data_IF_067344447656
#
_entry.id   IF_067344447656
#
_cell.length_a   1.000
_cell.length_b   1.000
_cell.length_c   1.000
_cell.angle_alpha   90.00
_cell.angle_beta   90.00
_cell.angle_gamma   90.00
#
_symmetry.space_group_name_H-M   'P 1'
#
loop_
_entity.id
_entity.type
_entity.pdbx_description
1 polymer ?
#
# COMPACT_ATOMS: atom_id res chain seq x y z
N UNK A 1 -12.07 33.80 -0.03
CA UNK A 1 -11.49 34.02 1.33
C UNK A 1 -11.57 32.70 1.72
N UNK A 2 -10.14 31.62 1.94
CA UNK A 2 -9.72 30.04 1.92
C UNK A 2 -9.91 30.37 3.50
N UNK A 3 -10.63 29.90 4.28
CA UNK A 3 -9.69 29.49 5.76
C UNK A 3 -9.22 28.71 5.90
N UNK A 4 -7.76 29.20 6.11
CA UNK A 4 -6.80 28.48 6.86
C UNK A 4 -6.89 27.59 8.01
N UNK A 5 -7.55 26.81 7.58
CA UNK A 5 -7.69 25.17 8.42
C UNK A 5 -6.42 25.01 8.87
N UNK A 6 -6.50 25.39 10.21
CA UNK A 6 -4.52 24.76 10.97
C UNK A 6 -4.27 23.14 10.82
N UNK A 7 -2.85 23.14 10.30
CA UNK A 7 -2.69 21.63 9.91
C UNK A 7 -2.58 20.59 11.12
N UNK A 8 -3.42 19.30 10.93
CA UNK A 8 -3.55 18.62 11.81
C UNK A 8 -2.47 18.35 12.83
N UNK A 9 -1.26 18.04 12.02
CA UNK A 9 0.41 17.90 12.77
C UNK A 9 1.23 19.14 13.42
N UNK A 10 0.52 20.06 14.67
CA UNK A 10 1.04 21.13 15.24
C UNK A 10 2.51 20.40 15.77
N UNK A 11 2.45 19.47 16.02
CA UNK A 11 3.66 18.95 16.74
C UNK A 11 4.86 18.55 15.90
N UNK A 12 4.71 18.00 14.29
CA UNK A 12 5.26 17.60 13.52
C UNK A 12 5.87 18.91 12.92
N UNK A 13 5.18 20.25 12.64
CA UNK A 13 5.50 21.68 12.49
C UNK A 13 6.64 22.47 13.58
N UNK A 14 6.60 21.63 14.43
CA UNK A 14 7.47 22.03 16.25
C UNK A 14 8.68 21.73 15.91
N UNK A 15 8.95 19.87 15.73
CA UNK A 15 10.00 19.09 15.69
C UNK A 15 10.64 19.76 14.28
N UNK A 16 10.09 19.94 13.22
CA UNK A 16 10.77 20.56 11.99
C UNK A 16 11.72 21.69 12.25
N UNK A 17 11.65 21.93 13.05
CA UNK A 17 11.64 23.51 13.58
C UNK A 17 12.75 23.61 14.74
N UNK A 18 12.98 22.44 15.48
CA UNK A 18 13.30 22.25 16.83
C UNK A 18 15.24 22.52 16.56
N UNK A 19 15.96 22.69 17.74
CA UNK A 19 17.28 22.66 17.18
C UNK A 19 18.07 21.39 17.44
N UNK A 20 16.75 20.43 17.89
CA UNK A 20 17.81 18.88 18.40
C UNK A 20 17.56 18.14 16.54
N UNK A 21 18.78 17.83 15.66
CA UNK A 21 18.65 17.42 14.52
C UNK A 21 17.94 16.16 13.90
N UNK A 22 17.53 15.27 15.08
CA UNK A 22 17.30 14.07 14.97
C UNK A 22 15.27 14.52 15.11
N UNK A 23 15.09 15.17 15.91
CA UNK A 23 13.76 16.08 15.99
C UNK A 23 13.31 16.70 14.36
N UNK A 24 14.14 18.03 14.47
CA UNK A 24 13.85 17.94 12.76
C UNK A 24 13.80 17.50 11.58
N UNK A 25 14.69 15.59 11.53
CA UNK A 25 14.56 15.12 10.12
C UNK A 25 13.05 14.57 10.69
N UNK A 26 12.61 13.77 11.89
CA UNK A 26 11.38 13.44 12.04
C UNK A 26 10.13 14.25 12.37
N UNK A 27 9.95 15.60 12.26
CA UNK A 27 9.07 16.43 11.80
C UNK A 27 8.93 16.57 10.30
N UNK A 28 10.20 16.88 10.05
CA UNK A 28 9.98 16.51 8.06
C UNK A 28 9.63 15.46 7.49
N UNK A 29 9.90 14.38 8.20
CA UNK A 29 9.81 12.97 7.58
C UNK A 29 7.94 12.76 7.74
N UNK A 30 7.68 13.01 9.21
CA UNK A 30 5.94 13.27 9.53
C UNK A 30 5.48 13.89 8.63
N UNK A 31 5.70 15.15 8.03
CA UNK A 31 5.38 16.23 7.62
C UNK A 31 5.01 15.60 6.07
N UNK A 32 6.57 15.29 5.27
CA UNK A 32 6.48 14.75 4.17
C UNK A 32 5.38 13.68 3.95
N UNK A 33 5.66 13.04 4.82
CA UNK A 33 3.61 11.36 4.75
C UNK A 33 2.71 12.19 5.08
N UNK A 34 2.57 13.61 5.06
CA UNK A 34 1.42 13.79 5.24
C UNK A 34 1.28 15.22 4.34
N UNK A 35 0.98 15.02 3.17
CA UNK A 35 1.67 16.10 1.72
C UNK A 35 0.16 16.73 1.57
N UNK A 36 0.13 18.12 1.11
CA UNK A 36 -0.78 18.85 1.27
C UNK A 36 -1.27 18.76 -0.55
N UNK A 37 -2.53 18.82 -1.37
CA UNK A 37 -2.77 18.49 -2.41
C UNK A 37 -1.87 19.13 -3.54
N UNK A 38 -1.32 20.29 -3.29
CA UNK A 38 -0.02 21.02 -3.87
C UNK A 38 1.15 19.75 -4.37
N UNK A 39 0.94 18.59 -3.58
CA UNK A 39 2.57 17.83 -3.79
C UNK A 39 1.93 16.43 -4.72
N UNK A 40 0.97 16.57 -5.03
CA UNK A 40 0.22 15.49 -5.97
C UNK A 40 1.42 15.37 -7.17
N UNK A 41 1.13 16.41 -7.83
CA UNK A 41 1.97 16.50 -9.15
C UNK A 41 3.74 15.96 -8.80
N UNK A 42 3.93 16.64 -7.66
CA UNK A 42 5.37 16.45 -7.66
C UNK A 42 5.74 15.06 -7.13
N UNK A 43 4.94 14.49 -6.45
CA UNK A 43 4.68 12.94 -6.16
C UNK A 43 4.94 11.86 -7.25
N UNK A 44 3.90 12.21 -8.51
CA UNK A 44 3.99 11.49 -9.07
C UNK A 44 5.03 11.75 -10.23
N UNK A 45 5.55 12.61 -10.52
CA UNK A 45 6.31 12.73 -11.08
C UNK A 45 7.90 12.23 -10.05
N UNK A 46 8.15 12.24 -8.78
CA UNK A 46 9.34 11.64 -8.46
C UNK A 46 8.91 10.26 -8.44
N UNK A 47 7.61 9.70 -8.37
CA UNK A 47 7.52 8.18 -8.62
C UNK A 47 8.12 7.71 -10.37
N UNK A 48 7.69 8.51 -10.67
CA UNK A 48 8.58 8.27 -12.69
C UNK A 48 9.71 8.41 -12.61
N UNK A 49 10.79 9.54 -12.01
CA UNK A 49 11.99 9.84 -11.97
C UNK A 49 12.47 8.21 -11.15
N UNK A 50 11.91 7.68 -10.15
CA UNK A 50 12.86 6.84 -9.30
C UNK A 50 12.26 5.23 -10.24
N UNK A 51 11.16 5.34 -10.91
CA UNK A 51 11.37 4.34 -11.86
C UNK A 51 11.97 4.47 -13.03
N UNK A 52 12.27 5.34 -13.92
CA UNK A 52 12.81 5.49 -14.66
C UNK A 52 14.67 5.35 -14.17
N UNK A 53 15.08 5.99 -13.28
CA UNK A 53 16.21 5.45 -12.64
C UNK A 53 16.34 4.37 -12.03
N UNK A 54 15.74 3.27 -12.11
CA UNK A 54 15.50 1.83 -11.48
C UNK A 54 16.02 1.94 -9.54
N UNK A 55 15.32 2.76 -9.46
CA UNK A 55 15.41 3.11 -7.63
C UNK A 55 14.78 1.83 -7.08
N UNK A 56 15.12 0.73 -6.78
CA UNK A 56 14.59 -0.04 -6.19
C UNK A 56 14.06 -0.22 -4.88
N UNK A 57 14.86 0.53 -3.76
CA UNK A 57 14.48 0.51 -2.48
C UNK A 57 14.28 2.05 -2.11
N UNK A 58 12.93 2.19 -1.81
CA UNK A 58 12.13 3.56 -0.82
C UNK A 58 10.97 3.57 -2.11
N UNK A 59 10.71 3.33 -3.26
CA UNK A 59 9.66 3.97 -3.61
C UNK A 59 8.40 3.50 -2.84
N UNK A 60 8.30 2.99 -2.37
CA UNK A 60 7.03 2.45 -1.95
C UNK A 60 6.34 3.42 -0.68
N UNK A 61 7.52 4.45 0.09
CA UNK A 61 7.01 5.69 0.60
C UNK A 61 6.20 6.94 -0.28
N UNK A 62 6.63 6.68 -1.45
CA UNK A 62 6.16 7.74 -2.67
C UNK A 62 4.58 6.80 -2.70
N UNK A 63 4.73 5.50 -3.02
CA UNK A 63 3.28 5.25 -3.33
C UNK A 63 2.12 5.47 -1.70
N UNK A 64 2.75 4.89 -0.76
CA UNK A 64 1.96 5.00 0.52
C UNK A 64 1.54 6.98 0.88
N UNK A 65 2.73 7.76 -0.21
CA UNK A 65 1.81 9.42 0.07
C UNK A 65 0.88 9.54 -0.85
N UNK A 66 1.47 8.89 -2.16
CA UNK A 66 0.22 9.15 -3.12
C UNK A 66 -1.17 8.71 -2.76
N UNK A 67 -1.64 7.24 -2.42
CA UNK A 67 -2.45 6.75 -1.75
C UNK A 67 -3.41 7.25 -1.03
N UNK A 68 -2.95 8.47 -0.25
CA UNK A 68 -4.00 9.77 0.19
C UNK A 68 -4.55 10.57 -0.30
N UNK A 69 -4.16 10.73 -1.29
CA UNK A 69 -5.09 11.31 -2.92
C UNK A 69 -5.91 10.85 -3.40
N UNK A 70 -6.09 9.24 -3.02
CA UNK A 70 -7.17 8.09 -3.37
C UNK A 70 -7.06 8.05 -5.19
N UNK A 71 -8.51 8.60 -5.29
CA UNK A 71 -8.74 8.96 -7.23
C UNK A 71 -7.86 10.15 -7.90
N UNK A 72 -7.67 10.92 -6.93
CA UNK A 72 -7.14 12.18 -7.66
C UNK A 72 -5.40 11.36 -7.77
N UNK A 73 -5.08 10.40 -7.59
CA UNK A 73 -3.33 10.21 -7.94
C UNK A 73 -3.73 9.02 -9.21
N UNK A 74 -4.35 8.82 -9.87
CA UNK A 74 -4.97 8.26 -10.78
C UNK A 74 -3.31 7.71 -11.85
N UNK A 75 -3.22 8.76 -12.18
CA UNK A 75 -1.81 9.21 -13.23
C UNK A 75 -0.07 8.27 -12.42
N UNK A 76 -0.63 8.13 -11.16
CA UNK A 76 0.78 7.55 -10.46
C UNK A 76 0.49 5.81 -10.98
N UNK A 77 -0.77 5.19 -11.31
CA UNK A 77 -1.38 3.49 -11.60
C UNK A 77 -0.09 2.71 -11.97
N UNK A 78 -0.31 3.61 -13.50
CA UNK A 78 1.30 2.85 -14.22
C UNK A 78 2.27 2.72 -13.80
N UNK A 79 2.57 3.41 -12.84
CA UNK A 79 4.45 3.29 -11.89
C UNK A 79 4.02 2.22 -11.14
N UNK A 80 2.92 2.39 -10.01
CA UNK A 80 3.06 2.07 -8.93
C UNK A 80 2.91 0.30 -9.65
N UNK A 81 1.81 0.11 -10.17
CA UNK A 81 1.87 -1.41 -11.10
C UNK A 81 3.41 -1.90 -11.55
N UNK A 82 3.87 -1.54 -12.13
CA UNK A 82 5.30 -1.20 -12.12
C UNK A 82 6.37 -2.02 -11.24
N UNK A 83 6.12 -1.19 -10.15
CA UNK A 83 7.12 -1.53 -9.06
C UNK A 83 6.61 -2.60 -8.68
N UNK A 84 5.10 -2.69 -8.01
CA UNK A 84 4.83 -4.03 -7.95
C UNK A 84 5.04 -4.81 -8.26
N UNK A 85 5.26 -5.19 -9.85
CA UNK A 85 5.69 -6.49 -10.53
C UNK A 85 7.19 -6.48 -10.50
N UNK A 86 7.89 -5.90 -10.79
CA UNK A 86 9.12 -5.73 -10.78
C UNK A 86 10.18 -5.34 -9.25
N UNK A 87 9.75 -5.01 -8.39
CA UNK A 87 10.50 -4.99 -7.54
C UNK A 87 10.84 -6.17 -6.74
N UNK A 88 12.38 -6.15 -6.31
CA UNK A 88 12.81 -7.30 -5.66
C UNK A 88 12.81 -7.21 -4.36
N UNK A 89 12.16 -6.30 -3.83
CA UNK A 89 11.85 -5.96 -2.67
C UNK A 89 10.51 -6.30 -2.02
N UNK A 90 9.77 -7.68 -1.42
CA UNK A 90 8.77 -8.31 -1.36
C UNK A 90 8.19 -7.56 0.04
N UNK A 91 9.14 -6.94 1.04
CA UNK A 91 8.78 -5.65 1.66
C UNK A 91 8.02 -4.82 1.45
N UNK A 92 8.23 -4.24 0.30
CA UNK A 92 7.59 -3.12 -0.38
C UNK A 92 6.38 -3.37 -0.82
N UNK A 93 5.83 -4.64 -1.85
CA UNK A 93 4.39 -5.07 -2.35
C UNK A 93 3.61 -5.00 -1.42
N UNK A 94 3.52 -4.99 -0.23
CA UNK A 94 2.19 -4.68 0.40
C UNK A 94 1.81 -2.62 0.29
N UNK A 95 2.46 -2.13 0.47
CA UNK A 95 2.57 -0.71 0.44
C UNK A 95 2.05 -0.16 -1.35
N UNK A 96 2.83 -0.91 -2.31
CA UNK A 96 2.09 -1.18 -4.07
C UNK A 96 0.49 -1.10 -3.92
N UNK A 97 0.37 -2.19 -3.02
CA UNK A 97 -0.94 -3.01 -2.90
C UNK A 97 -1.87 -2.14 -2.85
N UNK A 98 -1.59 -1.68 -1.41
CA UNK A 98 -2.90 -0.44 -0.61
C UNK A 98 -2.89 0.47 -1.49
N UNK A 99 -1.45 1.28 -2.27
CA UNK A 99 -1.82 2.47 -2.65
C UNK A 99 -3.13 1.98 -4.42
N UNK A 100 -2.55 1.27 -4.83
CA UNK A 100 -3.71 0.67 -5.95
C UNK A 100 -5.09 0.29 -5.55
N UNK A 101 -5.02 0.01 -4.35
CA UNK A 101 -6.59 0.30 -4.08
C UNK A 101 -6.83 1.23 -3.11
N UNK A 102 -6.38 2.28 -2.79
CA UNK A 102 -6.74 3.19 -2.48
C UNK A 102 -7.37 4.23 -3.74
N UNK A 103 -6.04 4.34 -4.60
CA UNK A 103 -6.34 5.08 -5.80
C UNK A 103 -7.12 4.50 -6.70
N UNK A 104 -7.50 3.27 -7.51
CA UNK A 104 -8.01 2.55 -8.21
C UNK A 104 -8.04 0.94 -7.94
N UNK A 105 -9.50 0.57 -7.53
CA UNK A 105 -10.47 -0.44 -6.86
C UNK A 105 -10.33 -1.51 -8.23
N UNK A 106 -10.40 -1.20 -9.47
CA UNK A 106 -10.23 -1.57 -10.63
C UNK A 106 -9.24 -2.69 -10.85
N UNK A 107 -9.69 -3.77 -11.45
CA UNK A 107 -8.81 -4.58 -11.80
C UNK A 107 -7.65 -5.19 -11.36
N UNK A 108 -7.89 -5.41 -9.99
CA UNK A 108 -6.62 -5.59 -9.30
C UNK A 108 -6.98 -6.81 -8.79
N UNK A 109 -7.82 -7.80 -9.21
CA UNK A 109 -8.05 -9.55 -8.88
C UNK A 109 -6.73 -9.97 -9.38
N UNK A 110 -5.78 -9.72 -10.57
CA UNK A 110 -4.76 -10.54 -10.48
C UNK A 110 -3.79 -10.49 -9.18
N UNK A 111 -3.26 -9.00 -9.14
CA UNK A 111 -2.99 -9.02 -8.01
C UNK A 111 -3.04 -8.97 -6.53
N UNK A 112 -4.16 -9.14 -6.23
CA UNK A 112 -4.30 -9.90 -5.15
C UNK A 112 -4.44 -11.17 -4.87
N UNK A 113 -4.36 -12.52 -6.55
CA UNK A 113 -4.55 -13.28 -6.65
C UNK A 113 -2.51 -13.77 -6.44
N UNK A 114 -1.90 -13.37 -7.17
CA UNK A 114 -0.27 -13.33 -7.11
C UNK A 114 0.07 -12.97 -5.71
N UNK A 115 -0.63 -12.39 -5.02
CA UNK A 115 -0.11 -11.50 -3.52
C UNK A 115 -0.05 -13.21 -2.50
N UNK A 116 -1.22 -14.00 -2.40
CA UNK A 116 -1.37 -15.43 -2.08
C UNK A 116 0.02 -16.44 -2.39
N UNK A 117 1.23 -16.06 -3.07
CA UNK A 117 2.37 -16.61 -3.35
C UNK A 117 3.22 -15.82 -2.93
N UNK A 118 2.99 -14.75 -2.38
CA UNK A 118 4.37 -13.46 -2.00
C UNK A 118 4.97 -13.84 -0.66
N UNK A 119 5.89 -14.07 -0.21
CA UNK A 119 7.06 -14.35 0.81
C UNK A 119 6.53 -13.46 1.84
N UNK A 120 6.18 -12.17 1.50
CA UNK A 120 5.48 -11.06 2.66
C UNK A 120 4.28 -11.26 3.07
N UNK A 121 4.38 -11.91 4.28
CA UNK A 121 3.01 -11.74 5.15
C UNK A 121 2.07 -10.98 4.98
N UNK A 122 2.22 -9.99 4.93
CA UNK A 122 1.36 -8.68 4.60
C UNK A 122 0.75 -8.56 3.35
N UNK A 123 1.45 -9.13 2.68
CA UNK A 123 1.03 -9.17 1.13
C UNK A 123 0.35 -10.15 1.13
N UNK A 124 0.19 -11.11 1.71
CA UNK A 124 -0.68 -12.28 1.76
C UNK A 124 -1.67 -12.36 2.26
N UNK A 125 -1.77 -11.21 3.20
CA UNK A 125 -2.98 -11.29 4.02
C UNK A 125 -3.84 -10.12 2.95
N UNK A 126 -3.36 -9.52 2.43
CA UNK A 126 -4.25 -8.72 1.52
C UNK A 126 -4.30 -9.44 0.38
N UNK A 127 -4.06 -10.60 -0.28
CA UNK A 127 -4.20 -11.51 -1.14
C UNK A 127 -5.34 -12.63 -0.47
N UNK A 128 -5.21 -12.59 0.47
CA UNK A 128 -6.44 -13.42 1.46
C UNK A 128 -7.91 -12.97 1.71
N UNK A 129 -8.08 -11.67 2.20
CA UNK A 129 -8.77 -10.62 2.37
C UNK A 129 -9.36 -10.39 1.10
N UNK A 130 -8.89 -9.72 0.03
CA UNK A 130 -9.36 -9.66 -1.38
C UNK A 130 -9.54 -10.31 -2.66
N UNK A 131 -9.00 -11.31 -2.76
CA UNK A 131 -8.72 -12.08 -4.18
C UNK A 131 -9.71 -12.76 -3.80
N UNK A 132 -9.74 -12.88 -5.67
CA UNK A 132 -11.52 -13.35 -5.83
C UNK A 132 -11.96 -14.57 -5.38
N UNK A 133 -12.89 -15.21 -5.49
CA UNK A 133 -13.03 -16.47 -4.87
C UNK A 133 -13.35 -17.50 -6.22
N UNK A 134 -12.21 -17.68 -6.90
CA UNK A 134 -12.28 -18.28 -7.81
C UNK A 134 -11.22 -19.89 -6.69
N UNK A 135 -11.95 -21.07 -7.57
CA UNK A 135 -11.58 -22.39 -7.25
C UNK A 135 -10.10 -22.68 -6.70
N UNK A 136 -8.98 -21.72 -7.62
CA UNK A 136 -7.69 -21.63 -7.57
C UNK A 136 -7.22 -20.90 -6.16
N UNK A 137 -8.32 -19.71 -5.87
CA UNK A 137 -7.70 -18.83 -5.32
C UNK A 137 -8.26 -19.31 -3.61
N UNK A 138 -9.29 -20.22 -3.54
CA UNK A 138 -9.61 -20.55 -2.40
C UNK A 138 -9.00 -22.03 -2.32
N UNK A 139 -8.38 -22.51 -3.39
CA UNK A 139 -7.06 -23.89 -3.05
C UNK A 139 -6.35 -23.58 -2.34
N UNK A 140 -5.53 -22.04 -2.55
CA UNK A 140 -4.27 -21.60 -2.39
C UNK A 140 -4.44 -21.28 -0.75
N UNK A 141 -5.85 -20.73 -0.66
CA UNK A 141 -5.61 -20.25 0.84
C UNK A 141 -6.07 -21.37 1.54
N UNK A 142 -6.70 -22.98 1.13
CA UNK A 142 -6.86 -23.86 2.39
C UNK A 142 -5.09 -24.46 2.24
N UNK A 143 -4.43 -24.07 1.40
CA UNK A 143 -3.19 -24.35 1.76
C UNK A 143 -2.09 -23.63 2.72
N UNK A 144 -2.85 -22.39 2.57
CA UNK A 144 -2.05 -21.34 3.64
C UNK A 144 -2.62 -21.25 4.89
N UNK A 145 -4.12 -22.38 5.33
CA UNK A 145 -4.76 -22.29 6.37
C UNK A 145 -4.01 -23.58 7.14
N UNK A 146 -3.24 -24.48 6.44
CA UNK A 146 -2.68 -25.96 6.60
C UNK A 146 -1.53 -25.81 6.67
N UNK A 147 -0.69 -24.85 6.06
CA UNK A 147 0.74 -24.81 6.35
C UNK A 147 1.16 -24.61 7.88
N UNK A 148 2.15 -25.70 8.57
CA UNK A 148 2.52 -25.58 9.60
C UNK A 148 3.63 -24.52 9.83
N UNK A 149 4.42 -23.64 8.59
CA UNK A 149 5.43 -23.19 8.78
C UNK A 149 5.17 -21.82 8.54
N UNK A 150 3.41 -21.23 8.47
CA UNK A 150 2.37 -20.16 8.04
C UNK A 150 2.52 -19.25 9.49
N UNK A 151 2.41 -18.22 9.58
CA UNK A 151 2.09 -17.44 10.53
C UNK A 151 0.74 -17.71 11.45
N UNK A 152 0.81 -17.24 12.35
CA UNK A 152 -0.48 -17.36 13.28
C UNK A 152 -1.73 -16.57 12.60
N UNK A 153 -1.75 -15.78 12.18
CA UNK A 153 -2.22 -14.42 11.51
C UNK A 153 -2.71 -15.07 10.29
N UNK A 154 -1.52 -15.62 9.29
CA UNK A 154 -2.21 -15.46 7.91
C UNK A 154 -2.97 -16.78 8.03
N UNK A 155 -2.48 -17.82 8.74
CA UNK A 155 -3.69 -19.25 9.20
C UNK A 155 -4.92 -18.64 9.79
N UNK A 156 -5.21 -17.46 10.57
CA UNK A 156 -6.07 -17.24 11.37
C UNK A 156 -7.48 -16.32 9.71
N UNK A 157 -6.41 -15.33 8.95
CA UNK A 157 -7.26 -14.72 8.12
C UNK A 157 -7.81 -16.37 7.15
N UNK A 158 -6.76 -16.86 6.85
CA UNK A 158 -7.42 -17.60 5.40
C UNK A 158 -8.81 -18.70 6.05
N UNK A 159 -8.29 -19.07 7.35
CA UNK A 159 -9.40 -19.71 8.26
C UNK A 159 -11.05 -19.09 8.16
N UNK A 160 -10.94 -17.82 8.51
CA UNK A 160 -11.98 -16.80 8.39
C UNK A 160 -12.64 -16.76 7.07
N UNK A 161 -11.82 -16.48 6.10
CA UNK A 161 -12.20 -16.20 4.53
C UNK A 161 -12.47 -17.79 3.77
N UNK A 162 -12.21 -18.91 4.16
CA UNK A 162 -12.68 -20.08 4.26
C UNK A 162 -14.36 -20.41 4.45
N UNK A 163 -14.30 -19.83 5.70
CA UNK A 163 -15.73 -19.98 6.24
C UNK A 163 -16.49 -18.80 6.12
N UNK A 164 -16.13 -17.53 5.38
CA UNK A 164 -17.29 -16.91 5.16
C UNK A 164 -18.12 -17.06 4.03
N UNK A 165 -19.21 -16.98 3.99
CA UNK A 165 -20.13 -17.73 2.76
C UNK A 165 -20.07 -16.92 1.11
N UNK A 166 -19.64 -17.54 0.20
CA UNK A 166 -19.10 -17.11 -1.02
C UNK A 166 -20.23 -16.11 -1.49
N UNK A 167 -20.20 -14.66 -0.98
CA UNK A 167 -20.65 -13.50 -2.06
C UNK A 167 -22.09 -13.65 -1.99
N UNK A 168 -22.34 -12.47 -0.32
CA UNK A 168 -22.85 -11.52 -0.62
C UNK A 168 -22.70 -9.91 -0.48
N UNK A 169 -22.42 -9.82 -1.90
CA UNK A 169 -22.19 -8.20 -2.24
C UNK A 169 -23.67 -7.92 -1.90
N UNK A 170 -23.97 -7.15 -1.31
CA UNK A 170 -25.29 -6.37 -1.37
C UNK A 170 -24.93 -5.10 -2.04
N UNK A 171 -25.74 -4.50 -2.98
CA UNK A 171 -26.02 -3.81 -3.89
C UNK A 171 -25.44 -2.65 -3.10
#
# INVERSE_FOLDING_TARGET
>A
MSAWAPSPYPAAHSWARDDCPWLVQLGADVLADHPGPEALLGLVEELAKQWAARTWCGPDRTARRLARFGPDAAEAVPYIRRFWLRTPHSYERPAYLEALAAIDRGGLDYVYTESLWDCEERARLLGIASAPASPETLGRIAVLRDDPMETSEVRAAARARLVAPSGLRLP
#
